data_IF_874176589627
#
_entry.id   IF_874176589627
#
_cell.length_a   1.000
_cell.length_b   1.000
_cell.length_c   1.000
_cell.angle_alpha   90.00
_cell.angle_beta   90.00
_cell.angle_gamma   90.00
#
_symmetry.space_group_name_H-M   'P 1'
#
loop_
_entity.id
_entity.type
_entity.pdbx_description
1 polymer ?
#
# COMPACT_ATOMS: atom_id res chain seq x y z
N UNK A 1 -23.48 -33.58 1.18
CA UNK A 1 -24.17 -32.40 1.20
C UNK A 1 -23.34 -32.10 3.06
N UNK A 2 -22.15 -30.92 2.75
CA UNK A 2 -21.41 -30.64 3.35
C UNK A 2 -21.52 -29.39 3.91
N UNK A 3 -21.90 -29.06 4.77
CA UNK A 3 -22.27 -27.38 5.14
C UNK A 3 -21.15 -26.82 6.09
N UNK A 4 -20.10 -26.33 5.28
CA UNK A 4 -18.94 -25.20 5.49
C UNK A 4 -19.64 -24.10 5.73
N UNK A 5 -18.94 -24.35 7.79
CA UNK A 5 -19.17 -22.92 8.14
C UNK A 5 -18.38 -21.76 7.69
N UNK A 6 -18.66 -20.95 7.25
CA UNK A 6 -18.13 -19.85 6.73
C UNK A 6 -17.74 -18.98 7.64
N UNK A 7 -16.45 -18.79 8.84
CA UNK A 7 -16.27 -17.66 9.80
C UNK A 7 -16.47 -16.47 9.45
N UNK A 8 -17.86 -16.12 10.01
CA UNK A 8 -17.87 -14.75 9.90
C UNK A 8 -16.64 -14.28 11.16
N UNK A 9 -15.99 -13.22 10.73
CA UNK A 9 -15.02 -12.50 11.78
C UNK A 9 -15.64 -11.99 12.58
N UNK A 10 -16.32 -12.10 13.44
CA UNK A 10 -17.21 -11.59 14.74
C UNK A 10 -15.92 -11.12 15.58
N UNK A 11 -15.45 -9.54 15.61
CA UNK A 11 -14.90 -8.72 16.51
C UNK A 11 -15.88 -9.06 17.80
N UNK A 12 -15.28 -10.30 19.06
CA UNK A 12 -15.96 -9.70 20.21
C UNK A 12 -16.03 -8.75 20.77
N UNK A 13 -17.04 -8.00 20.64
CA UNK A 13 -17.36 -7.14 22.07
C UNK A 13 -17.60 -8.33 23.64
N UNK A 14 -16.72 -8.00 24.16
CA UNK A 14 -16.51 -7.86 25.77
C UNK A 14 -16.32 -6.59 26.29
N UNK A 15 -17.67 -6.74 26.64
CA UNK A 15 -17.74 -5.43 27.66
C UNK A 15 -17.59 -5.89 29.03
N UNK A 16 -16.68 -5.75 29.77
CA UNK A 16 -16.31 -6.30 31.77
C UNK A 16 -15.88 -5.38 31.71
N UNK A 17 -16.24 -4.12 32.52
CA UNK A 17 -16.41 -3.41 34.18
C UNK A 17 -14.39 -2.98 34.22
N UNK A 18 -15.02 -1.33 34.60
CA UNK A 18 -14.23 -0.66 35.16
C UNK A 18 -14.04 -0.95 36.98
N UNK A 19 -13.02 -1.62 37.56
CA UNK A 19 -12.53 -1.62 38.34
C UNK A 19 -11.22 -1.15 38.70
N UNK A 20 -11.27 0.76 39.25
CA UNK A 20 -10.30 1.82 39.42
C UNK A 20 -9.80 1.21 41.30
N UNK A 21 -8.80 1.04 41.40
CA UNK A 21 -7.92 0.66 42.34
C UNK A 21 -6.54 1.64 43.04
N UNK A 22 -6.53 2.66 43.30
CA UNK A 22 -6.00 3.93 43.91
C UNK A 22 -5.24 2.70 45.08
N UNK A 23 -3.70 2.53 45.09
CA UNK A 23 -3.00 2.55 46.39
C UNK A 23 -1.44 3.08 45.78
N UNK A 24 -1.61 4.25 46.01
CA UNK A 24 0.15 5.33 45.68
C UNK A 24 0.67 4.73 47.42
N UNK A 25 1.95 4.06 47.31
CA UNK A 25 2.83 4.10 48.23
C UNK A 25 3.53 4.97 48.57
N UNK A 26 4.17 5.34 50.27
CA UNK A 26 4.85 6.58 50.37
C UNK A 26 6.03 6.58 50.06
N UNK A 27 6.06 7.90 49.93
CA UNK A 27 7.50 8.15 49.68
C UNK A 27 8.23 8.98 50.95
N UNK A 28 9.27 7.65 50.72
CA UNK A 28 10.62 7.77 51.90
C UNK A 28 11.94 8.99 51.74
N UNK A 29 11.99 9.89 52.95
CA UNK A 29 12.68 11.40 52.87
C UNK A 29 14.30 11.02 52.47
N UNK A 30 14.43 12.67 52.05
CA UNK A 30 15.92 12.58 51.55
C UNK A 30 17.02 12.48 52.28
N UNK A 31 17.49 11.97 52.06
CA UNK A 31 19.79 12.26 52.84
C UNK A 31 19.95 12.69 51.87
N UNK A 32 21.03 13.35 52.33
CA UNK A 32 22.32 14.73 51.91
C UNK A 32 23.31 13.28 51.63
N UNK A 33 23.75 13.31 50.65
CA UNK A 33 25.43 12.35 50.78
C UNK A 33 25.91 13.20 50.10
N UNK A 34 27.41 13.77 50.50
CA UNK A 34 28.58 14.41 49.99
C UNK A 34 28.86 13.07 49.44
N UNK A 35 29.76 13.71 47.89
CA UNK A 35 30.49 13.20 47.13
C UNK A 35 31.83 14.24 46.79
N UNK A 36 32.63 13.52 47.14
CA UNK A 36 34.04 14.24 46.71
C UNK A 36 34.10 14.40 45.28
N UNK A 37 34.69 15.60 45.36
CA UNK A 37 35.38 16.21 44.01
C UNK A 37 36.34 15.46 44.06
N UNK A 38 36.34 14.94 42.67
CA UNK A 38 37.61 14.31 42.08
C UNK A 38 37.82 14.78 40.39
N UNK A 39 38.20 15.88 40.17
CA UNK A 39 38.25 16.35 39.05
C UNK A 39 39.02 15.58 37.57
N UNK A 40 38.86 14.52 37.00
CA UNK A 40 39.12 13.79 36.24
C UNK A 40 38.72 14.71 34.83
N UNK A 41 39.69 15.37 33.99
CA UNK A 41 39.77 16.17 32.93
C UNK A 41 39.61 14.73 32.07
N UNK A 42 37.85 14.60 30.91
CA UNK A 42 37.91 14.05 29.92
C UNK A 42 38.72 14.42 28.88
N UNK A 43 39.88 14.16 28.97
CA UNK A 43 40.96 14.05 27.61
C UNK A 43 40.00 13.69 26.62
N UNK A 44 39.53 15.08 25.71
CA UNK A 44 39.17 14.70 24.55
C UNK A 44 39.83 14.40 23.08
N UNK A 45 39.99 13.01 23.54
CA UNK A 45 39.90 12.36 22.34
C UNK A 45 39.79 12.87 21.09
N UNK A 46 40.26 13.70 20.13
CA UNK A 46 40.11 14.27 19.10
C UNK A 46 39.75 12.66 18.03
N UNK A 47 38.42 12.59 18.09
CA UNK A 47 37.98 11.10 17.34
C UNK A 47 38.52 11.83 15.45
N UNK A 48 39.51 10.88 15.17
CA UNK A 48 39.67 11.21 13.39
C UNK A 48 38.39 11.18 12.82
N UNK A 49 38.25 11.94 11.83
CA UNK A 49 37.52 12.83 10.74
C UNK A 49 36.86 11.57 10.06
N UNK A 50 36.03 11.09 10.36
CA UNK A 50 35.56 10.12 10.00
C UNK A 50 34.72 10.38 8.25
N UNK A 51 35.51 10.45 7.26
CA UNK A 51 34.86 10.68 6.32
C UNK A 51 33.47 10.53 6.25
N UNK A 52 32.42 11.38 5.81
CA UNK A 52 30.77 11.51 5.95
C UNK A 52 30.80 10.34 4.73
N UNK A 53 29.90 9.22 4.91
CA UNK A 53 29.65 8.28 3.85
C UNK A 53 28.94 9.10 2.25
N UNK A 54 29.23 8.66 1.56
CA UNK A 54 28.64 9.40 0.03
C UNK A 54 27.60 9.40 0.24
N UNK A 55 26.86 10.66 0.02
CA UNK A 55 25.18 10.71 0.27
C UNK A 55 24.44 10.29 -1.41
N UNK A 56 23.75 9.56 -1.38
CA UNK A 56 22.68 9.32 -2.70
C UNK A 56 22.38 11.08 -3.29
N UNK A 57 22.12 11.44 -4.22
CA UNK A 57 21.89 12.48 -4.94
C UNK A 57 20.63 12.68 -5.39
N UNK A 58 20.04 13.61 -4.65
CA UNK A 58 18.42 14.08 -5.26
C UNK A 58 18.19 13.65 -6.97
N UNK A 59 17.26 13.42 -6.86
CA UNK A 59 16.61 13.23 -8.89
C UNK A 59 15.61 14.06 -8.78
N UNK A 60 15.60 15.24 -9.54
CA UNK A 60 14.61 16.39 -10.01
C UNK A 60 13.31 15.70 -10.18
N UNK A 61 12.12 16.29 -10.30
CA UNK A 61 10.73 15.42 -10.48
C UNK A 61 11.09 15.69 -11.98
N UNK A 62 10.82 14.55 -12.92
CA UNK A 62 10.85 14.46 -13.72
C UNK A 62 8.94 13.45 -14.46
N UNK A 63 8.98 13.82 -15.67
CA UNK A 63 7.71 12.97 -16.32
C UNK A 63 7.94 11.70 -16.93
N UNK A 64 7.31 10.83 -16.86
CA UNK A 64 7.54 9.09 -17.33
C UNK A 64 6.03 9.15 -18.12
N UNK A 65 6.45 9.06 -19.89
CA UNK A 65 4.76 8.62 -20.78
C UNK A 65 4.47 7.30 -20.17
N UNK A 66 2.91 7.60 -20.84
CA UNK A 66 2.27 6.22 -20.23
C UNK A 66 2.76 5.27 -21.39
N UNK A 67 2.65 4.17 -21.36
CA UNK A 67 2.84 3.14 -22.20
C UNK A 67 3.11 1.55 -21.20
N UNK A 68 3.62 0.68 -21.74
CA UNK A 68 4.22 -0.96 -21.39
C UNK A 68 5.68 -0.53 -20.72
N UNK A 69 5.73 -1.11 -19.78
CA UNK A 69 7.58 -1.77 -19.31
C UNK A 69 7.74 -2.59 -19.32
N UNK A 70 8.91 -3.41 -19.44
CA UNK A 70 9.67 -4.49 -19.80
C UNK A 70 9.13 -5.92 -19.22
N UNK A 71 8.39 -5.68 -18.15
CA UNK A 71 7.37 -6.54 -17.62
C UNK A 71 5.89 -6.73 -18.26
N UNK A 72 5.90 -5.94 -19.10
CA UNK A 72 4.56 -6.46 -20.04
C UNK A 72 2.88 -5.57 -19.42
N UNK A 73 3.62 -4.48 -18.40
CA UNK A 73 2.47 -3.72 -17.54
C UNK A 73 2.22 -2.38 -18.52
N UNK A 74 1.34 -2.32 -18.70
CA UNK A 74 0.94 -0.98 -19.05
C UNK A 74 0.26 0.01 -17.80
N UNK A 75 0.89 1.40 -17.93
CA UNK A 75 0.44 2.67 -16.74
C UNK A 75 0.70 3.67 -17.67
N UNK A 76 -0.82 4.80 -17.04
CA UNK A 76 -0.65 5.92 -17.44
C UNK A 76 0.47 6.64 -17.64
N UNK A 77 0.79 7.73 -17.95
CA UNK A 77 2.11 8.42 -17.59
C UNK A 77 1.48 8.79 -16.20
N UNK A 78 2.96 9.09 -15.57
CA UNK A 78 2.94 9.75 -14.17
C UNK A 78 4.42 10.42 -14.03
N UNK A 79 4.19 11.36 -13.07
CA UNK A 79 5.50 12.22 -12.69
C UNK A 79 5.92 10.68 -11.44
N UNK A 80 7.90 11.53 -11.64
CA UNK A 80 8.78 10.83 -10.53
C UNK A 80 9.55 11.70 -10.34
N UNK A 81 10.33 11.62 -8.64
CA UNK A 81 11.56 12.38 -8.25
C UNK A 81 12.09 11.46 -7.18
N UNK A 82 12.78 11.64 -6.72
CA UNK A 82 13.97 11.36 -5.52
C UNK A 82 14.40 12.38 -4.51
N UNK A 83 14.21 12.20 -3.10
CA UNK A 83 14.66 13.63 -2.48
C UNK A 83 15.59 13.20 -1.58
N UNK A 84 16.61 13.87 -1.20
CA UNK A 84 17.90 13.83 -0.56
C UNK A 84 17.40 13.25 0.78
N UNK A 85 18.41 12.27 1.41
CA UNK A 85 18.13 12.17 2.73
C UNK A 85 17.40 10.91 3.21
N UNK A 86 16.61 9.93 1.87
CA UNK A 86 16.15 9.17 2.25
C UNK A 86 16.99 7.73 2.15
N UNK A 87 17.93 7.91 2.14
CA UNK A 87 19.24 7.18 2.90
C UNK A 87 18.76 5.66 3.66
N UNK A 88 19.34 4.75 3.85
CA UNK A 88 19.30 3.78 5.12
C UNK A 88 17.59 3.90 5.91
N UNK A 89 16.89 4.09 5.05
CA UNK A 89 15.57 4.11 5.24
C UNK A 89 15.12 2.77 5.10
N UNK A 90 14.37 1.96 6.13
CA UNK A 90 13.59 0.78 6.23
C UNK A 90 12.24 1.30 5.20
N UNK A 91 11.50 0.35 4.94
CA UNK A 91 10.05 -0.01 4.03
C UNK A 91 9.68 1.35 4.58
N UNK A 92 8.90 1.10 5.50
CA UNK A 92 8.26 1.98 6.29
C UNK A 92 8.72 3.52 6.70
N UNK A 93 9.84 3.60 6.67
CA UNK A 93 10.44 5.12 7.12
C UNK A 93 10.09 5.51 5.36
N UNK A 94 10.78 5.28 4.13
CA UNK A 94 11.07 5.11 2.86
C UNK A 94 9.25 5.50 2.32
N UNK A 95 8.06 4.63 2.45
CA UNK A 95 7.03 5.09 2.38
C UNK A 95 6.17 6.30 2.92
N UNK A 96 6.61 6.38 4.15
CA UNK A 96 6.37 7.81 4.56
C UNK A 96 7.09 8.86 3.87
N UNK A 97 8.59 9.02 3.82
CA UNK A 97 9.15 9.51 3.22
C UNK A 97 8.35 10.76 1.52
N UNK A 98 7.78 9.35 0.96
CA UNK A 98 7.14 10.24 -0.49
C UNK A 98 5.78 9.98 -0.05
N UNK A 99 5.27 9.44 0.72
CA UNK A 99 4.02 10.44 1.69
C UNK A 99 3.93 11.78 1.96
N UNK A 100 4.81 12.10 2.51
CA UNK A 100 5.07 13.55 3.02
C UNK A 100 5.17 14.62 1.84
N UNK A 101 5.52 13.57 0.68
CA UNK A 101 5.37 14.43 -0.72
C UNK A 101 4.20 15.08 -1.45
N UNK A 102 3.07 14.04 -0.84
CA UNK A 102 2.16 13.59 -1.57
C UNK A 102 2.28 12.54 -2.96
N UNK A 103 3.53 11.87 -2.64
CA UNK A 103 3.75 10.56 -3.47
C UNK A 103 3.55 9.33 -3.12
N UNK A 104 4.32 8.45 -3.17
CA UNK A 104 4.15 7.29 -2.64
C UNK A 104 5.52 6.51 -3.25
N UNK A 105 5.93 5.26 -3.11
CA UNK A 105 6.94 4.41 -3.18
C UNK A 105 6.28 3.99 -4.70
N UNK A 106 7.07 4.16 -5.70
CA UNK A 106 6.39 3.31 -7.15
C UNK A 106 6.66 2.05 -6.81
N UNK A 107 5.68 1.18 -7.27
CA UNK A 107 5.86 -0.01 -7.83
C UNK A 107 6.62 -0.46 -8.74
N UNK A 108 6.67 -1.87 -9.04
CA UNK A 108 7.95 -2.21 -9.58
C UNK A 108 7.64 -2.24 -11.29
N UNK A 109 5.98 -1.87 -11.45
CA UNK A 109 6.05 -1.42 -13.16
C UNK A 109 6.92 0.02 -13.36
N UNK A 110 6.02 0.61 -12.31
CA UNK A 110 6.28 2.23 -11.93
C UNK A 110 8.33 2.51 -12.02
N UNK A 111 8.83 1.77 -11.04
CA UNK A 111 10.46 1.77 -11.30
C UNK A 111 10.32 1.60 -12.79
N UNK A 112 10.37 0.45 -13.32
CA UNK A 112 10.80 0.19 -14.77
C UNK A 112 10.61 1.35 -15.50
N UNK A 113 9.52 1.42 -15.75
CA UNK A 113 8.91 3.25 -16.77
C UNK A 113 9.84 4.00 -16.34
N UNK A 114 10.04 4.44 -15.19
CA UNK A 114 10.80 5.39 -14.55
C UNK A 114 11.85 5.32 -15.02
N UNK A 115 12.93 4.21 -14.83
CA UNK A 115 14.35 3.96 -15.41
C UNK A 115 14.31 3.88 -16.59
N UNK A 116 13.36 3.56 -17.72
CA UNK A 116 13.57 3.81 -18.61
C UNK A 116 13.95 5.18 -18.91
N UNK A 117 12.82 6.21 -18.37
CA UNK A 117 13.19 7.49 -18.94
C UNK A 117 14.01 8.10 -18.38
N UNK A 118 14.50 7.92 -17.33
CA UNK A 118 15.78 8.39 -16.97
C UNK A 118 16.42 7.26 -16.04
N UNK A 119 17.50 6.75 -16.81
CA UNK A 119 18.48 5.27 -16.40
C UNK A 119 19.38 6.01 -15.10
N UNK A 120 19.35 7.21 -14.91
CA UNK A 120 20.39 7.79 -13.47
C UNK A 120 19.79 6.74 -11.95
N UNK A 121 18.32 6.79 -12.37
CA UNK A 121 17.49 5.67 -10.85
C UNK A 121 18.01 4.32 -11.11
N UNK A 122 19.05 3.84 -11.77
CA UNK A 122 19.11 2.70 -11.72
C UNK A 122 20.48 2.65 -10.97
N UNK A 123 21.22 3.61 -10.59
CA UNK A 123 23.12 3.65 -9.46
C UNK A 123 22.38 2.52 -8.44
N UNK A 124 21.18 3.13 -7.85
CA UNK A 124 21.18 2.65 -6.61
C UNK A 124 19.56 1.66 -6.43
N UNK A 125 19.73 1.40 -5.11
CA UNK A 125 18.51 0.38 -5.71
C UNK A 125 17.70 1.18 -4.16
N UNK A 126 16.39 1.02 -5.14
CA UNK A 126 14.86 1.90 -4.40
C UNK A 126 14.07 0.47 -3.73
N UNK A 127 13.43 1.10 -2.76
CA UNK A 127 12.29 0.02 -2.11
C UNK A 127 11.02 0.51 -3.36
N UNK A 128 10.31 0.10 -3.79
CA UNK A 128 9.07 -0.19 -4.14
C UNK A 128 7.59 -0.84 -3.51
N UNK A 129 6.74 -0.28 -3.83
CA UNK A 129 5.57 -0.58 -3.21
C UNK A 129 4.77 -1.92 -3.33
N UNK A 130 5.61 -2.60 -4.21
CA UNK A 130 5.33 -3.81 -4.86
C UNK A 130 5.70 -5.19 -3.85
N UNK A 131 5.34 -5.95 -3.35
CA UNK A 131 5.41 -6.86 -2.30
C UNK A 131 5.62 -8.72 -3.29
N UNK A 132 6.68 -9.11 -2.51
CA UNK A 132 6.99 -10.70 -3.13
C UNK A 132 6.61 -11.58 -2.44
N UNK A 133 6.60 -12.65 -2.68
CA UNK A 133 6.17 -13.77 -2.08
C UNK A 133 7.06 -13.67 -0.90
N UNK A 134 6.55 -14.58 0.18
CA UNK A 134 6.79 -14.50 1.82
C UNK A 134 7.63 -13.44 2.39
N UNK A 135 6.70 -12.37 2.50
CA UNK A 135 6.56 -11.19 3.07
C UNK A 135 8.09 -10.12 2.65
N UNK A 136 8.50 -10.37 2.07
CA UNK A 136 9.89 -9.69 1.04
C UNK A 136 9.59 -8.39 0.46
N UNK A 137 9.78 -7.01 0.27
CA UNK A 137 9.34 -6.10 -0.45
C UNK A 137 10.66 -6.62 -1.36
N UNK A 138 9.91 -5.88 -2.90
CA UNK A 138 10.75 -6.15 -3.72
C UNK A 138 11.41 -4.90 -4.07
N UNK A 139 12.44 -4.77 -4.19
CA UNK A 139 13.44 -3.53 -4.74
C UNK A 139 14.19 -3.58 -5.69
N UNK A 140 14.18 -2.70 -6.14
CA UNK A 140 14.64 -2.21 -7.99
C UNK A 140 16.16 -0.98 -7.87
N UNK A 141 17.10 -1.74 -8.82
CA UNK A 141 18.08 -1.15 -8.98
C UNK A 141 19.74 -1.58 -8.39
N UNK A 142 20.74 -0.56 -8.34
CA UNK A 142 21.95 -0.64 -7.85
C UNK A 142 22.67 -2.13 -8.43
N UNK A 143 22.01 -2.39 -9.60
CA UNK A 143 22.60 -2.63 -11.16
C UNK A 143 22.47 -2.87 -12.21
N UNK A 144 21.54 -1.57 -12.90
CA UNK A 144 20.96 -1.21 -13.45
C UNK A 144 19.24 -1.47 -13.71
N UNK A 145 18.50 -0.91 -14.59
CA UNK A 145 17.11 -1.01 -14.53
C UNK A 145 16.46 -2.16 -14.16
N UNK A 146 16.68 -3.52 -14.56
CA UNK A 146 16.34 -4.59 -14.65
C UNK A 146 16.66 -5.69 -13.06
N UNK A 147 17.91 -5.01 -12.74
CA UNK A 147 18.24 -5.14 -11.26
C UNK A 147 17.12 -5.71 -10.34
N UNK A 148 16.72 -6.35 -9.57
CA UNK A 148 15.97 -6.89 -8.85
C UNK A 148 16.10 -8.05 -7.47
N UNK A 149 15.36 -7.01 -6.46
CA UNK A 149 16.07 -8.03 -5.60
C UNK A 149 14.43 -8.06 -4.74
N UNK A 150 14.63 -9.16 -3.88
CA UNK A 150 13.72 -9.36 -2.48
C UNK A 150 14.07 -9.03 -1.38
N UNK A 151 13.84 -7.86 -0.31
CA UNK A 151 14.04 -7.57 0.60
C UNK A 151 13.07 -7.88 1.93
N UNK A 152 13.65 -7.94 3.28
CA UNK A 152 12.59 -7.72 4.16
C UNK A 152 12.74 -6.53 4.42
N UNK A 153 11.17 -6.21 4.74
CA UNK A 153 10.71 -4.14 4.52
C UNK A 153 11.78 -3.81 6.12
N UNK A 154 12.12 -4.53 7.28
CA UNK A 154 12.92 -3.98 8.25
C UNK A 154 14.24 -3.44 7.91
N UNK A 155 14.89 -4.41 7.02
CA UNK A 155 16.06 -4.27 6.39
C UNK A 155 16.73 -2.51 6.23
N UNK A 156 17.66 -2.38 6.78
CA UNK A 156 18.54 -0.85 5.65
C UNK A 156 19.59 -1.09 4.93
N UNK A 157 19.83 -0.10 4.56
CA UNK A 157 20.86 -0.01 3.80
C UNK A 157 21.34 1.66 3.03
N UNK A 158 22.42 1.90 3.51
CA UNK A 158 23.12 3.12 2.82
C UNK A 158 23.14 3.37 1.58
N UNK A 159 23.16 2.18 0.74
CA UNK A 159 23.31 1.99 -0.85
C UNK A 159 21.73 2.09 -1.38
N UNK A 160 20.37 1.80 -0.06
CA UNK A 160 19.26 1.75 -1.08
C UNK A 160 18.19 3.52 -0.68
N UNK A 161 17.48 3.62 -1.85
CA UNK A 161 16.71 5.55 -1.69
C UNK A 161 15.22 4.74 -2.01
N UNK A 162 14.45 5.98 -1.40
CA UNK A 162 13.11 5.93 -2.22
C UNK A 162 12.44 6.44 -3.49
N UNK A 163 12.40 5.92 -4.36
CA UNK A 163 11.84 6.57 -5.91
C UNK A 163 10.69 6.62 -5.38
N UNK A 164 10.04 7.83 -5.58
CA UNK A 164 8.83 8.49 -5.30
C UNK A 164 8.38 9.02 -6.40
N UNK A 165 6.79 8.04 -6.75
CA UNK A 165 6.17 8.45 -8.27
C UNK A 165 4.79 8.94 -7.74
N UNK A 166 4.00 9.63 -8.62
CA UNK A 166 2.37 9.82 -8.71
C UNK A 166 1.98 8.23 -9.04
N UNK A 167 0.98 8.50 -7.76
CA UNK A 167 0.51 6.91 -8.04
C UNK A 167 -0.60 6.57 -9.28
N UNK A 168 0.43 5.60 -9.70
CA UNK A 168 -0.40 4.78 -11.16
C UNK A 168 -0.37 3.42 -11.03
N UNK A 169 -2.00 2.66 -11.44
CA UNK A 169 -1.87 1.69 -10.91
C UNK A 169 -1.91 0.34 -12.43
N UNK A 170 -0.62 -0.48 -12.61
CA UNK A 170 -0.64 -1.32 -13.49
C UNK A 170 -1.67 -1.83 -14.14
N UNK A 171 -1.75 -1.94 -15.19
CA UNK A 171 -2.95 -2.70 -16.55
C UNK A 171 -2.02 -3.85 -17.18
N UNK A 172 -3.23 -4.86 -16.91
CA UNK A 172 -2.31 -6.17 -17.78
C UNK A 172 -3.62 -6.84 -18.45
N UNK A 173 -3.61 -6.23 -19.88
CA UNK A 173 -5.20 -6.91 -20.43
C UNK A 173 -4.77 -7.32 -22.02
N UNK A 174 -5.67 -8.03 -22.56
CA UNK A 174 -5.32 -8.29 -23.96
C UNK A 174 -5.94 -7.27 -24.76
N UNK A 175 -7.00 -6.37 -24.04
CA UNK A 175 -7.10 -5.41 -24.78
C UNK A 175 -6.74 -4.31 -25.10
N UNK A 176 -5.80 -4.31 -25.98
CA UNK A 176 -4.62 -3.28 -26.52
C UNK A 176 -5.12 -1.69 -26.46
N UNK A 177 -7.04 -1.13 -26.59
CA UNK A 177 -7.24 -0.19 -26.43
C UNK A 177 -7.27 1.07 -25.52
N UNK A 178 -5.88 2.13 -25.69
CA UNK A 178 -5.18 3.00 -24.61
C UNK A 178 -6.24 3.57 -23.96
N UNK A 179 -7.87 4.08 -24.65
CA UNK A 179 -8.96 4.86 -23.97
C UNK A 179 -9.22 3.59 -23.21
N UNK A 180 -8.76 2.37 -23.46
CA UNK A 180 -10.06 1.14 -22.32
C UNK A 180 -9.15 1.33 -21.13
N UNK A 181 -7.83 1.02 -21.50
CA UNK A 181 -6.62 1.04 -20.65
C UNK A 181 -6.37 2.27 -19.53
N UNK A 182 -6.91 3.38 -20.14
CA UNK A 182 -6.74 4.43 -19.58
C UNK A 182 -8.08 4.47 -18.44
N UNK A 183 -9.29 4.39 -18.94
CA UNK A 183 -10.63 4.22 -18.24
C UNK A 183 -10.90 3.50 -16.97
N UNK A 184 -10.20 2.01 -17.43
CA UNK A 184 -10.27 1.14 -16.35
C UNK A 184 -9.28 1.77 -15.14
N UNK A 185 -7.50 2.17 -15.85
CA UNK A 185 -7.36 2.56 -14.73
C UNK A 185 -7.69 3.66 -13.81
N UNK A 186 -8.15 4.99 -14.16
CA UNK A 186 -8.75 5.95 -13.71
C UNK A 186 -9.81 5.48 -12.84
N UNK A 187 -11.18 4.22 -13.35
CA UNK A 187 -11.70 3.67 -11.93
C UNK A 187 -11.21 2.91 -10.79
N UNK A 188 -10.19 2.31 -11.22
CA UNK A 188 -9.53 1.60 -10.69
C UNK A 188 -9.10 2.43 -9.05
N UNK A 189 -7.86 3.49 -9.70
CA UNK A 189 -7.42 4.40 -9.27
C UNK A 189 -8.70 5.26 -8.06
N UNK A 190 -9.60 5.57 -8.87
CA UNK A 190 -10.77 6.56 -8.13
C UNK A 190 -11.30 5.92 -6.40
N UNK A 191 -11.65 4.02 -6.92
CA UNK A 191 -11.56 3.55 -5.96
C UNK A 191 -10.46 3.17 -4.71
N UNK A 192 -9.53 2.89 -4.90
CA UNK A 192 -8.34 3.30 -4.33
C UNK A 192 -8.32 4.32 -3.11
N UNK A 193 -8.47 5.92 -3.64
CA UNK A 193 -8.39 6.84 -3.28
C UNK A 193 -9.00 7.04 -2.10
N UNK A 194 -10.95 7.13 -2.87
CA UNK A 194 -11.91 7.10 -2.18
C UNK A 194 -11.80 5.93 -0.83
N UNK A 195 -11.23 4.53 -0.99
CA UNK A 195 -11.06 3.81 -0.09
C UNK A 195 -10.23 4.28 0.84
N UNK A 196 -8.91 4.88 0.48
CA UNK A 196 -7.97 5.34 1.22
C UNK A 196 -8.48 6.55 2.16
N UNK A 197 -9.52 7.41 1.51
CA UNK A 197 -10.24 8.11 1.83
C UNK A 197 -10.93 7.84 3.07
N UNK A 198 -11.06 6.53 3.21
CA UNK A 198 -12.28 5.97 4.71
C UNK A 198 -13.28 6.76 4.97
N UNK A 199 -13.72 7.20 3.90
CA UNK A 199 -15.23 7.81 3.84
C UNK A 199 -16.35 6.62 3.15
N UNK A 200 -17.17 5.88 3.95
CA UNK A 200 -18.21 5.55 3.60
C UNK A 200 -18.84 5.75 2.54
N UNK A 201 -19.72 7.04 2.67
CA UNK A 201 -20.23 7.61 1.40
C UNK A 201 -19.47 7.93 0.78
N UNK A 202 -18.24 8.24 0.24
CA UNK A 202 -17.57 8.85 -0.80
C UNK A 202 -17.23 7.33 -1.87
N UNK A 203 -17.24 6.26 -0.87
CA UNK A 203 -16.76 4.86 -1.46
C UNK A 203 -17.99 4.26 -2.35
N UNK A 204 -19.61 4.54 -1.53
CA UNK A 204 -20.78 4.44 -2.12
C UNK A 204 -20.86 4.71 -3.20
N UNK A 205 -20.50 5.68 -3.86
CA UNK A 205 -20.78 5.68 -5.34
C UNK A 205 -19.62 4.78 -6.11
N UNK A 206 -19.57 4.13 -6.13
CA UNK A 206 -18.72 2.64 -6.80
C UNK A 206 -19.30 1.69 -6.39
N UNK A 207 -20.28 1.26 -5.45
CA UNK A 207 -21.56 0.15 -5.97
C UNK A 207 -22.43 0.20 -6.33
N UNK A 208 -22.91 -0.75 -7.05
CA UNK A 208 -24.09 -0.99 -7.59
C UNK A 208 -25.42 -1.24 -6.36
N UNK A 209 -27.00 -1.36 -6.70
CA UNK A 209 -27.88 -1.80 -5.29
C UNK A 209 -27.90 -2.81 -4.60
N UNK A 210 -27.26 -3.60 -5.05
CA UNK A 210 -27.29 -4.99 -4.81
C UNK A 210 -25.54 -5.44 -4.95
N UNK A 211 -24.34 -6.06 -4.11
CA UNK A 211 -23.30 -6.49 -4.32
C UNK A 211 -23.05 -7.62 -3.54
N UNK A 212 -22.36 -8.28 -5.04
CA UNK A 212 -21.87 -9.59 -3.72
C UNK A 212 -20.75 -9.48 -3.43
N UNK A 213 -20.40 -9.43 -1.99
CA UNK A 213 -19.24 -9.20 -1.22
C UNK A 213 -18.43 -10.51 -0.51
N UNK A 214 -17.75 -10.92 -1.00
CA UNK A 214 -16.75 -11.74 -0.53
C UNK A 214 -18.08 -13.18 0.04
N UNK A 215 -18.44 -13.53 -1.54
CA UNK A 215 -19.92 -14.46 -1.89
C UNK A 215 -21.03 -14.21 -0.90
N UNK A 216 -21.44 -12.96 -0.54
CA UNK A 216 -22.68 -12.54 0.58
C UNK A 216 -22.97 -11.86 -0.62
N UNK A 217 -24.42 -12.06 -0.56
CA UNK A 217 -25.37 -10.72 -1.25
C UNK A 217 -25.75 -9.81 -0.44
N UNK A 218 -25.35 -8.51 -1.17
CA UNK A 218 -25.56 -7.34 0.46
C UNK A 218 -26.09 -6.33 -0.45
N UNK A 219 -26.69 -5.54 0.36
CA UNK A 219 -27.11 -4.11 -0.17
C UNK A 219 -26.35 -3.26 -0.09
N UNK A 220 -26.70 -2.14 -0.75
CA UNK A 220 -25.62 -0.73 -0.45
C UNK A 220 -25.42 -0.35 0.34
N UNK A 221 -26.30 -0.38 1.14
CA UNK A 221 -26.74 0.48 2.05
C UNK A 221 -25.93 -0.61 3.74
N UNK A 222 -25.94 -1.73 3.40
CA UNK A 222 -24.91 -2.60 4.03
C UNK A 222 -23.80 -2.76 3.88
N UNK A 223 -23.41 -2.96 2.79
CA UNK A 223 -21.65 -2.78 2.05
C UNK A 223 -21.66 -1.00 3.39
N UNK A 224 -22.22 -0.09 2.78
CA UNK A 224 -21.58 0.97 3.37
C UNK A 224 -21.47 1.38 5.05
N UNK A 225 -22.52 0.55 5.72
CA UNK A 225 -22.51 0.22 7.20
C UNK A 225 -21.35 -0.50 7.23
N UNK A 226 -20.33 -1.50 6.91
CA UNK A 226 -19.59 -2.59 7.10
C UNK A 226 -18.61 -1.62 6.46
N UNK A 227 -17.99 -0.88 5.80
CA UNK A 227 -17.54 -0.41 5.57
C UNK A 227 -16.84 0.95 6.41
N UNK A 228 -18.02 1.53 6.98
CA UNK A 228 -18.24 2.84 7.99
C UNK A 228 -17.22 2.13 9.25
N UNK A 229 -17.65 0.81 9.73
CA UNK A 229 -17.40 0.35 10.49
C UNK A 229 -16.09 -0.31 11.01
N UNK A 230 -15.59 -0.89 9.72
CA UNK A 230 -14.28 -1.20 9.33
C UNK A 230 -13.07 0.18 9.42
N UNK A 231 -13.44 1.10 8.62
CA UNK A 231 -13.17 2.45 8.68
C UNK A 231 -12.72 2.76 10.16
N UNK A 232 -13.70 3.17 10.93
CA UNK A 232 -13.76 3.17 12.43
C UNK A 232 -12.71 2.46 13.48
N UNK A 233 -12.68 1.35 13.09
CA UNK A 233 -12.18 0.13 13.96
C UNK A 233 -10.88 0.66 13.07
N UNK A 234 -10.47 0.68 12.35
CA UNK A 234 -8.94 0.55 11.67
C UNK A 234 -8.61 2.38 11.34
N UNK A 235 -8.68 3.22 12.33
CA UNK A 235 -8.43 4.86 11.35
C UNK A 235 -6.86 5.13 10.97
N UNK A 236 -6.05 3.67 11.03
CA UNK A 236 -4.60 4.00 10.84
C UNK A 236 -4.53 2.70 9.61
N UNK A 237 -5.08 2.97 8.40
CA UNK A 237 -4.53 2.13 7.23
C UNK A 237 -4.55 2.36 5.77
N UNK A 238 -4.67 1.88 4.46
CA UNK A 238 -4.14 2.14 3.47
C UNK A 238 -4.41 0.98 2.85
N UNK A 239 -4.33 1.18 1.11
CA UNK A 239 -4.81 -0.15 0.35
C UNK A 239 -3.95 0.66 -0.97
N UNK A 240 -3.27 -0.54 -1.69
CA UNK A 240 -2.84 0.13 -2.52
C UNK A 240 -2.95 -1.27 -4.13
N UNK A 241 -3.53 -0.85 -4.84
CA UNK A 241 -3.70 -2.16 -6.16
C UNK A 241 -2.39 -1.97 -6.94
N UNK A 242 -1.48 -2.57 -6.98
CA UNK A 242 -0.38 -3.00 -7.84
C UNK A 242 -0.56 -2.68 -9.34
N UNK A 243 -0.67 -4.41 -9.65
CA UNK A 243 -1.10 -4.85 -10.66
C UNK A 243 -2.60 -4.93 -10.67
N UNK A 244 -3.25 -5.05 -12.36
CA UNK A 244 -4.41 -5.32 -12.06
C UNK A 244 -4.76 -6.07 -13.50
N UNK A 245 -4.83 -7.55 -13.44
CA UNK A 245 -5.40 -8.15 -14.87
C UNK A 245 -7.15 -7.79 -15.09
N UNK A 246 -7.36 -6.87 -16.41
CA UNK A 246 -8.23 -7.08 -17.10
C UNK A 246 -8.67 -7.89 -18.21
N UNK A 247 -10.10 -7.99 -17.87
CA UNK A 247 -11.04 -8.72 -19.03
C UNK A 247 -12.62 -8.16 -19.07
N UNK A 248 -13.11 -8.45 -20.24
CA UNK A 248 -14.45 -8.61 -20.31
C UNK A 248 -14.91 -9.95 -20.15
N UNK A 249 -15.65 -10.31 -18.98
CA UNK A 249 -16.15 -11.70 -19.06
C UNK A 249 -17.53 -11.48 -18.00
N UNK A 250 -18.12 -13.03 -17.88
CA UNK A 250 -19.20 -12.77 -16.64
C UNK A 250 -19.06 -11.79 -15.46
N UNK A 251 -20.27 -11.10 -15.23
CA UNK A 251 -19.52 -10.85 -13.96
C UNK A 251 -21.26 -11.43 -13.16
N UNK A 252 -21.52 -11.18 -11.81
CA UNK A 252 -22.66 -11.67 -11.09
C UNK A 252 -23.25 -10.37 -10.97
N UNK A 253 -24.71 -10.62 -11.23
CA UNK A 253 -25.78 -9.86 -10.95
C UNK A 253 -27.20 -10.35 -10.45
N UNK A 254 -27.85 -9.45 -9.51
CA UNK A 254 -29.29 -10.09 -9.40
C UNK A 254 -30.06 -10.71 -10.47
N UNK A 255 -30.54 -11.93 -10.29
CA UNK A 255 -31.11 -12.65 -11.28
C UNK A 255 -30.37 -13.82 -12.33
N UNK A 256 -28.65 -13.34 -12.35
CA UNK A 256 -28.21 -14.12 -13.48
C UNK A 256 -26.76 -13.64 -13.20
N UNK A 257 -25.98 -13.75 -14.69
CA UNK A 257 -24.70 -13.19 -15.16
C UNK A 257 -25.05 -12.36 -16.29
N UNK A 258 -24.24 -11.18 -16.33
CA UNK A 258 -23.59 -10.35 -18.04
C UNK A 258 -22.37 -10.16 -17.95
N UNK A 259 -21.73 -9.83 -19.57
CA UNK A 259 -20.90 -8.71 -19.44
C UNK A 259 -20.98 -7.98 -18.95
N UNK A 260 -19.50 -7.84 -17.85
CA UNK A 260 -18.80 -7.04 -17.34
C UNK A 260 -17.03 -7.00 -17.43
N UNK A 261 -16.73 -5.45 -16.93
CA UNK A 261 -15.44 -5.30 -16.51
C UNK A 261 -15.07 -6.13 -15.65
N UNK A 262 -14.18 -7.24 -15.52
CA UNK A 262 -13.56 -7.81 -14.25
C UNK A 262 -12.25 -7.66 -14.12
N UNK A 263 -11.44 -7.05 -12.85
CA UNK A 263 -10.60 -6.66 -12.56
C UNK A 263 -10.04 -7.92 -11.61
N UNK A 264 -8.82 -8.18 -11.76
CA UNK A 264 -8.25 -8.92 -10.56
C UNK A 264 -6.97 -8.24 -10.05
N UNK A 265 -6.80 -7.50 -9.36
CA UNK A 265 -5.87 -6.72 -8.85
C UNK A 265 -5.16 -7.28 -7.20
N UNK A 266 -3.63 -7.30 -7.40
CA UNK A 266 -2.81 -7.49 -6.72
C UNK A 266 -3.09 -6.35 -5.52
N UNK A 267 -3.17 -6.59 -4.23
CA UNK A 267 -3.41 -5.85 -3.40
C UNK A 267 -2.73 -5.78 -2.20
N UNK A 268 -2.51 -4.95 -1.57
CA UNK A 268 -1.25 -4.50 -0.84
C UNK A 268 -2.25 -3.35 0.22
N UNK A 269 -2.35 -4.19 1.62
CA UNK A 269 -2.82 -3.48 2.39
C UNK A 269 -2.23 -3.36 3.74
N UNK A 270 -2.11 -2.09 4.54
CA UNK A 270 -2.13 -2.34 5.63
C UNK A 270 -2.81 -1.77 6.53
N UNK A 271 -2.66 -2.42 8.01
CA UNK A 271 -3.62 -2.17 9.28
C UNK A 271 -2.23 -1.37 10.38
N UNK A 272 -2.76 -0.43 11.27
CA UNK A 272 -1.66 0.19 12.34
C UNK A 272 -0.73 -0.11 11.98
N UNK A 273 -0.25 0.33 10.54
CA UNK A 273 0.98 0.81 9.92
C UNK A 273 2.62 -0.90 10.13
N UNK A 274 1.11 -1.83 10.64
CA UNK A 274 2.38 -3.00 11.02
C UNK A 274 1.93 -4.12 10.42
N UNK A 275 0.82 -4.57 10.06
CA UNK A 275 -0.09 -5.73 9.87
C UNK A 275 -0.10 -5.74 8.47
N UNK A 276 1.04 -5.37 7.69
CA UNK A 276 0.63 -5.69 5.89
C UNK A 276 0.33 -7.01 5.56
N UNK A 277 -0.58 -6.92 4.77
CA UNK A 277 -1.30 -8.09 4.08
C UNK A 277 -1.30 -7.68 2.34
N UNK A 278 -1.08 -8.87 1.52
CA UNK A 278 -0.42 -9.16 0.64
C UNK A 278 -2.07 -10.27 -0.11
N UNK A 279 -2.79 -9.74 -1.12
CA UNK A 279 -4.09 -10.74 -1.63
C UNK A 279 -4.51 -10.04 -3.19
N UNK A 280 -5.27 -10.93 -3.76
CA UNK A 280 -5.98 -10.56 -4.82
C UNK A 280 -7.24 -9.69 -4.42
N UNK A 281 -7.52 -8.80 -4.96
CA UNK A 281 -9.19 -8.29 -4.78
C UNK A 281 -9.59 -8.05 -5.97
N UNK A 282 -10.65 -9.38 -6.68
CA UNK A 282 -11.27 -9.10 -7.42
C UNK A 282 -12.77 -7.89 -7.68
N UNK A 283 -12.80 -7.72 -9.02
CA UNK A 283 -13.76 -7.00 -8.66
C UNK A 283 -14.13 -7.29 -10.29
N UNK A 284 -16.14 -7.63 -10.12
CA UNK A 284 -16.60 -7.56 -10.97
C UNK A 284 -17.48 -6.06 -10.99
N UNK A 285 -17.35 -5.88 -11.94
CA UNK A 285 -18.41 -4.47 -12.81
C UNK A 285 -19.05 -4.45 -14.03
N UNK A 286 -20.57 -3.95 -13.57
CA UNK A 286 -21.50 -3.72 -15.02
C UNK A 286 -21.84 -2.51 -14.81
N UNK A 287 -21.83 -2.18 -16.40
CA UNK A 287 -22.67 -1.33 -16.56
C UNK A 287 -24.22 -1.19 -17.11
N UNK A 288 -24.85 -1.00 -16.32
CA UNK A 288 -26.67 -1.05 -16.32
C UNK A 288 -26.53 -0.36 -17.76
N UNK A 289 -27.79 -0.14 -18.45
CA UNK A 289 -27.92 0.56 -19.60
C UNK A 289 -28.83 1.86 -19.04
N UNK A 290 -28.08 3.17 -19.86
CA UNK A 290 -28.54 3.91 -19.38
C UNK A 290 -27.34 4.80 -18.38
N UNK A 291 -26.71 3.95 -17.73
CA UNK A 291 -25.57 4.54 -16.62
C UNK A 291 -24.24 4.86 -17.43
N UNK A 292 -23.95 5.88 -17.21
CA UNK A 292 -22.05 6.23 -17.68
C UNK A 292 -21.39 5.50 -16.75
N UNK A 293 -21.80 4.94 -15.93
CA UNK A 293 -20.70 4.40 -14.48
C UNK A 293 -20.64 2.64 -14.69
N UNK A 294 -19.49 2.44 -14.32
CA UNK A 294 -19.40 0.53 -14.32
C UNK A 294 -19.20 1.07 -12.71
N UNK A 295 -20.45 0.23 -12.24
CA UNK A 295 -20.89 -0.04 -10.55
C UNK A 295 -20.23 -1.47 -10.51
N UNK A 296 -19.22 -1.97 -8.98
CA UNK A 296 -19.18 -2.77 -8.26
C UNK A 296 -20.23 -3.30 -8.01
N UNK A 297 -20.37 -5.04 -8.71
CA UNK A 297 -21.57 -5.85 -8.73
C UNK A 297 -20.89 -6.91 -7.60
N UNK A 298 -19.77 -6.49 -7.81
CA UNK A 298 -19.27 -8.56 -7.03
C UNK A 298 -17.63 -7.83 -6.31
N UNK A 299 -17.47 -8.18 -5.19
CA UNK A 299 -16.16 -7.62 -5.08
C UNK A 299 -15.65 -9.13 -3.83
N UNK A 300 -14.54 -9.62 -4.36
CA UNK A 300 -14.29 -10.53 -3.19
C UNK A 300 -12.64 -10.70 -3.60
N UNK A 301 -11.65 -11.14 -2.03
CA UNK A 301 -10.79 -11.26 -1.60
C UNK A 301 -10.53 -12.28 -1.72
N UNK A 302 -9.24 -12.79 -2.39
CA UNK A 302 -8.84 -14.26 -2.01
C UNK A 302 -8.26 -14.76 -0.82
N UNK A 303 -9.06 -15.39 -0.41
CA UNK A 303 -9.14 -16.45 1.18
C UNK A 303 -7.43 -16.37 1.66
N UNK A 304 -6.64 -16.59 0.45
CA UNK A 304 -4.93 -16.89 0.99
C UNK A 304 -4.25 -15.43 1.70
N UNK A 305 -5.19 -14.99 2.36
CA UNK A 305 -4.33 -13.25 3.33
C UNK A 305 -3.08 -13.77 4.17
N UNK A 306 -2.37 -13.41 3.30
CA UNK A 306 -0.78 -13.90 3.94
C UNK A 306 -1.02 -12.63 4.65
N UNK A 307 -1.21 -13.08 6.29
CA UNK A 307 -0.34 -11.75 7.35
C UNK A 307 0.89 -12.01 7.46
N UNK A 308 1.32 -10.94 6.97
CA UNK A 308 3.58 -10.37 7.21
C UNK A 308 3.49 -9.86 8.25
N UNK A 309 4.15 -10.60 8.93
CA UNK A 309 4.83 -10.47 10.40
C UNK A 309 5.16 -9.14 10.43
N UNK A 310 4.61 -8.37 11.65
CA UNK A 310 4.79 -6.79 12.11
C UNK A 310 6.20 -6.33 11.49
N UNK A 311 5.62 -5.57 10.75
CA UNK A 311 6.83 -4.53 10.42
C UNK A 311 8.52 -4.06 11.47
#
# INVERSE_FOLDING_TARGET
MHTALVGLLGLGLALLACKSKDESPPVPATQPVEQPQSAVQPQSAVQPDVPAAPSIPAVSRFQVGEGEASNGVWTPGFGAQRSAGDQSKNFVEAAQACSGQGLQLCTETQYLKACAANPSVATYASWTATWASGNAVVTRGGGGCEARSETAPGDRSDSRMALCCERAIGIRTGNKNSAFMKASHADLLSYEKDFNGKSASTLSKHWADSVRFDGAVLSKARVDQSQSSWFSSHPVQWTLYDVCDLKIAEVWLPGGKDKGLVADCKTVTAVNNSDVSVFTTHFGRFRAEGDTRNRIVEIAHDSRIRKLSPL
#
